data_IF_669375673730
#
_entry.id   IF_669375673730
#
_cell.length_a   1.000
_cell.length_b   1.000
_cell.length_c   1.000
_cell.angle_alpha   90.00
_cell.angle_beta   90.00
_cell.angle_gamma   90.00
#
_symmetry.space_group_name_H-M   'P 1'
#
loop_
_entity.id
_entity.type
_entity.pdbx_description
1 polymer ?
#
# COMPACT_ATOMS: atom_id res chain seq x y z
N UNK A 1 -7.62 19.80 -11.04
CA UNK A 1 -7.56 18.79 -11.34
C UNK A 1 -6.09 18.16 -11.88
N UNK A 2 -5.60 17.37 -11.32
CA UNK A 2 -4.42 17.18 -11.85
C UNK A 2 -4.24 16.82 -13.28
N UNK A 3 -3.25 17.26 -14.06
CA UNK A 3 -2.97 16.31 -15.08
C UNK A 3 -2.05 15.19 -15.29
N UNK A 4 -2.45 14.24 -16.73
CA UNK A 4 -1.74 12.87 -16.26
C UNK A 4 -0.38 13.43 -16.71
N UNK A 5 0.33 14.14 -16.87
CA UNK A 5 1.67 14.50 -17.49
C UNK A 5 1.96 15.01 -15.90
N UNK A 6 0.96 15.70 -15.08
CA UNK A 6 1.55 15.82 -13.67
C UNK A 6 1.76 14.30 -12.53
N UNK A 7 0.60 13.79 -12.89
CA UNK A 7 0.42 12.40 -12.05
C UNK A 7 1.27 11.51 -12.69
N UNK A 8 2.11 11.53 -13.71
CA UNK A 8 3.19 10.55 -14.07
C UNK A 8 4.72 11.41 -13.75
N UNK A 9 4.71 12.67 -13.66
CA UNK A 9 5.96 13.28 -13.19
C UNK A 9 6.24 13.23 -11.38
N UNK A 10 4.78 13.58 -10.48
CA UNK A 10 5.17 13.51 -9.69
C UNK A 10 4.93 11.70 -9.02
N UNK A 11 4.17 10.88 -9.02
CA UNK A 11 4.23 9.83 -9.12
C UNK A 11 5.84 9.29 -9.07
N UNK A 12 6.21 9.67 -10.17
CA UNK A 12 8.03 9.15 -10.23
C UNK A 12 8.85 9.73 -9.30
N UNK A 13 8.21 11.10 -9.30
CA UNK A 13 9.73 11.95 -7.81
C UNK A 13 9.26 11.52 -6.28
N UNK A 14 7.96 10.64 -6.29
CA UNK A 14 7.37 10.01 -5.42
C UNK A 14 8.40 8.86 -4.70
N UNK A 15 8.16 7.97 -6.59
CA UNK A 15 8.58 6.40 -6.08
C UNK A 15 10.52 7.11 -5.97
N UNK A 16 10.95 7.74 -6.32
CA UNK A 16 12.49 8.14 -6.01
C UNK A 16 13.00 8.67 -4.43
N UNK A 17 11.79 9.57 -3.99
CA UNK A 17 11.98 9.82 -2.76
C UNK A 17 11.61 8.80 -2.10
N UNK A 18 11.00 8.33 -1.98
CA UNK A 18 10.75 6.85 -1.46
C UNK A 18 11.74 5.93 -1.72
N UNK A 19 12.27 5.78 -2.46
CA UNK A 19 13.68 4.77 -3.01
C UNK A 19 13.15 3.52 -2.59
N UNK A 20 11.59 3.85 -3.96
CA UNK A 20 10.76 2.10 -4.35
C UNK A 20 11.83 1.23 -5.01
N UNK A 21 11.39 -0.22 -4.84
CA UNK A 21 12.00 -1.30 -5.46
C UNK A 21 11.03 -1.80 -6.99
N UNK A 22 9.98 -1.07 -6.95
CA UNK A 22 9.06 -1.26 -7.72
C UNK A 22 8.02 0.18 -7.79
N UNK A 23 7.40 0.29 -9.14
CA UNK A 23 6.84 1.14 -9.42
C UNK A 23 5.48 1.68 -8.62
N UNK A 24 4.90 3.12 -8.24
CA UNK A 24 3.59 3.03 -7.83
C UNK A 24 2.44 2.85 -9.31
N UNK A 25 1.66 2.00 -8.73
CA UNK A 25 0.65 1.49 -9.49
C UNK A 25 -0.68 2.45 -10.26
N UNK A 26 -0.68 2.79 -11.02
CA UNK A 26 -1.88 3.71 -11.07
C UNK A 26 -3.06 2.60 -11.40
N UNK A 27 -4.11 2.79 -10.72
CA UNK A 27 -5.49 1.92 -10.41
C UNK A 27 -6.45 2.60 -10.91
N UNK A 28 -7.53 2.06 -11.86
CA UNK A 28 -8.37 2.96 -12.61
C UNK A 28 -10.08 2.00 -12.31
N UNK A 29 -10.51 1.79 -12.42
CA UNK A 29 -12.09 1.43 -12.29
C UNK A 29 -12.96 1.89 -13.83
N UNK A 30 -13.24 0.82 -14.60
CA UNK A 30 -13.84 0.72 -15.68
C UNK A 30 -15.46 0.53 -16.12
N UNK A 31 -15.92 1.62 -16.56
CA UNK A 31 -17.58 1.14 -17.19
C UNK A 31 -17.58 0.50 -18.37
N UNK A 32 -16.99 0.98 -19.17
CA UNK A 32 -17.18 0.03 -20.38
C UNK A 32 -15.91 -0.23 -20.87
N UNK A 33 -15.94 -1.45 -21.94
CA UNK A 33 -14.80 -2.33 -22.42
C UNK A 33 -14.09 -1.03 -23.51
N UNK A 34 -14.48 0.34 -23.59
CA UNK A 34 -13.92 1.26 -24.86
C UNK A 34 -13.14 1.68 -23.89
N UNK A 35 -12.62 2.13 -22.44
CA UNK A 35 -12.29 2.15 -21.57
C UNK A 35 -11.12 1.57 -21.41
N UNK A 36 -10.24 0.86 -22.22
CA UNK A 36 -9.55 -0.41 -21.77
C UNK A 36 -8.48 0.21 -22.45
N UNK A 37 -7.22 0.64 -21.83
CA UNK A 37 -6.06 1.07 -22.80
C UNK A 37 -5.59 -0.03 -24.27
N UNK A 38 -5.43 0.84 -25.26
CA UNK A 38 -4.99 -0.88 -26.57
C UNK A 38 -3.46 -1.08 -26.08
N UNK A 39 -2.94 -0.85 -25.28
CA UNK A 39 -1.39 -1.70 -25.19
C UNK A 39 -2.03 -2.43 -23.69
N UNK A 40 -2.86 -2.24 -23.19
CA UNK A 40 -3.56 -3.02 -21.82
C UNK A 40 -3.42 -4.99 -22.35
N UNK A 41 -2.87 -5.33 -21.16
CA UNK A 41 -3.28 -7.23 -21.29
C UNK A 41 -4.84 -7.42 -20.67
N UNK A 42 -5.37 -8.07 -21.83
CA UNK A 42 -6.33 -8.79 -20.50
C UNK A 42 -5.78 -10.33 -20.26
N UNK A 43 -5.63 -10.55 -19.26
CA UNK A 43 -5.39 -12.46 -19.19
C UNK A 43 -5.97 -13.26 -19.53
N UNK A 44 -7.17 -13.41 -19.91
CA UNK A 44 -7.83 -14.79 -20.74
C UNK A 44 -7.26 -14.66 -22.14
N UNK A 45 -7.96 -13.00 -22.68
CA UNK A 45 -7.54 -12.97 -24.06
C UNK A 45 -6.43 -13.17 -24.85
N UNK A 46 -4.81 -12.40 -24.23
CA UNK A 46 -3.87 -12.84 -24.10
C UNK A 46 -3.41 -13.91 -24.21
N UNK A 47 -3.25 -14.27 -22.57
CA UNK A 47 -2.12 -15.40 -22.02
C UNK A 47 -3.01 -16.21 -22.20
N UNK A 48 -4.21 -16.66 -22.19
CA UNK A 48 -5.16 -17.64 -21.87
C UNK A 48 -5.08 -18.40 -20.74
N UNK A 49 -5.02 -17.33 -19.69
CA UNK A 49 -5.02 -17.95 -18.06
C UNK A 49 -5.80 -16.85 -17.70
N UNK A 50 -6.25 -17.40 -16.05
CA UNK A 50 -6.66 -16.69 -15.60
C UNK A 50 -5.94 -16.23 -14.21
N UNK A 51 -5.46 -14.80 -13.85
CA UNK A 51 -4.77 -14.51 -12.57
C UNK A 51 -5.89 -13.81 -10.99
N UNK A 52 -5.06 -13.85 -10.31
CA UNK A 52 -5.46 -13.30 -9.24
C UNK A 52 -5.05 -11.47 -9.14
N UNK A 53 -6.20 -10.96 -8.75
CA UNK A 53 -5.77 -9.37 -9.36
C UNK A 53 -4.43 -8.97 -8.46
N UNK A 54 -4.14 -9.29 -7.00
CA UNK A 54 -2.70 -9.34 -6.92
C UNK A 54 -1.41 -9.65 -7.78
N UNK A 55 -1.59 -10.61 -8.83
CA UNK A 55 -0.48 -10.84 -9.57
C UNK A 55 -0.43 -9.50 -10.75
N UNK A 56 -1.97 -9.21 -11.26
CA UNK A 56 -1.88 -8.13 -11.99
C UNK A 56 -1.18 -7.40 -11.63
N UNK A 57 -1.40 -6.65 -10.43
CA UNK A 57 -1.07 -5.40 -9.80
C UNK A 57 0.31 -5.59 -9.48
N UNK A 58 1.12 -6.96 -9.17
CA UNK A 58 2.39 -6.96 -8.98
C UNK A 58 2.98 -7.17 -10.43
N UNK A 59 2.46 -7.43 -11.49
CA UNK A 59 3.27 -7.92 -13.00
C UNK A 59 2.90 -5.75 -13.55
N UNK A 60 1.87 -5.13 -12.71
CA UNK A 60 2.14 -3.78 -13.34
C UNK A 60 3.20 -3.38 -12.58
N UNK A 61 3.56 -3.21 -11.20
CA UNK A 61 4.44 -2.45 -10.40
C UNK A 61 6.09 -3.22 -10.64
N UNK A 62 5.88 -4.20 -11.18
CA UNK A 62 7.31 -5.42 -11.46
C UNK A 62 8.02 -5.40 -12.88
N UNK A 63 6.73 -5.73 -13.25
CA UNK A 63 7.04 -6.05 -14.78
C UNK A 63 6.88 -4.95 -15.87
N UNK A 64 6.13 -3.47 -15.33
CA UNK A 64 6.17 -2.45 -15.89
C UNK A 64 4.76 -2.59 -17.21
N UNK A 65 3.92 -3.61 -16.76
CA UNK A 65 2.69 -4.36 -17.55
C UNK A 65 1.06 -2.92 -17.24
N UNK A 66 0.58 -2.70 -18.44
CA UNK A 66 -0.45 -2.24 -18.36
C UNK A 66 -1.56 -3.72 -18.32
N UNK A 67 -2.57 -4.14 -17.49
CA UNK A 67 -3.63 -5.00 -17.12
C UNK A 67 -4.66 -4.76 -16.97
N UNK A 68 -5.71 -4.98 -17.92
CA UNK A 68 -7.19 -5.11 -17.29
C UNK A 68 -7.35 -6.18 -17.28
N UNK A 69 -8.50 -6.07 -15.99
CA UNK A 69 -8.95 -7.49 -15.07
C UNK A 69 -10.63 -7.29 -15.18
N UNK A 70 -11.00 -8.05 -16.01
CA UNK A 70 -12.51 -8.00 -15.74
C UNK A 70 -12.94 -9.40 -14.62
N UNK A 71 -14.49 -9.19 -14.87
CA UNK A 71 -15.45 -10.89 -13.69
C UNK A 71 -14.33 -12.06 -14.00
N UNK A 72 -14.16 -12.62 -15.69
CA UNK A 72 -13.50 -13.92 -15.95
C UNK A 72 -12.28 -13.70 -16.40
N UNK A 73 -11.18 -12.66 -15.90
CA UNK A 73 -9.93 -12.90 -15.74
C UNK A 73 -9.29 -13.38 -14.32
N UNK A 74 -10.31 -12.99 -13.48
CA UNK A 74 -10.08 -13.17 -11.86
C UNK A 74 -10.26 -14.89 -11.73
N UNK A 75 -9.00 -15.32 -11.19
CA UNK A 75 -8.85 -16.30 -10.36
C UNK A 75 -9.55 -16.50 -8.76
N UNK A 76 -9.30 -15.43 -8.18
CA UNK A 76 -9.58 -15.17 -6.48
C UNK A 76 -11.05 -14.55 -6.72
N UNK A 77 -11.98 -14.53 -6.25
CA UNK A 77 -13.19 -13.93 -5.98
C UNK A 77 -13.91 -13.49 -5.21
N UNK A 78 -12.68 -12.61 -4.13
CA UNK A 78 -12.72 -11.73 -3.58
C UNK A 78 -12.32 -9.93 -4.48
N UNK A 79 -11.52 -10.20 -5.30
CA UNK A 79 -11.94 -8.96 -5.59
C UNK A 79 -12.79 -8.45 -6.70
N UNK A 80 -13.75 -9.83 -7.31
CA UNK A 80 -14.89 -9.48 -7.75
C UNK A 80 -16.02 -9.53 -7.37
N UNK A 81 -16.31 -9.69 -5.63
CA UNK A 81 -16.75 -9.30 -5.21
C UNK A 81 -17.09 -7.81 -4.40
N UNK A 82 -15.50 -7.73 -3.83
CA UNK A 82 -14.97 -6.13 -3.91
C UNK A 82 -14.91 -5.04 -4.39
N UNK A 83 -15.22 -5.59 -5.42
CA UNK A 83 -15.16 -4.34 -6.51
C UNK A 83 -16.13 -3.76 -7.28
N UNK A 84 -17.27 -4.79 -6.75
CA UNK A 84 -18.44 -4.94 -7.37
C UNK A 84 -18.76 -5.37 -8.85
N UNK A 85 -18.02 -6.43 -8.98
CA UNK A 85 -17.88 -6.65 -10.26
C UNK A 85 -19.26 -7.75 -11.05
N UNK A 86 -20.14 -7.97 -9.45
CA UNK A 86 -20.60 -9.21 -9.41
C UNK A 86 -21.32 -9.04 -8.14
N UNK A 87 -23.04 -9.48 -8.73
CA UNK A 87 -23.62 -9.21 -6.38
C UNK A 87 -23.40 -10.08 -6.02
N UNK A 88 -23.04 -9.84 -4.27
CA UNK A 88 -22.96 -10.85 -3.55
C UNK A 88 -23.86 -11.59 -3.86
N UNK A 89 -24.45 -12.81 -3.36
CA UNK A 89 -24.91 -13.96 -2.90
C UNK A 89 -25.36 -14.16 -0.97
N UNK A 90 -26.56 -14.53 -1.00
CA UNK A 90 -26.54 -15.10 0.32
C UNK A 90 -25.10 -16.13 0.53
N UNK A 91 -25.22 -16.77 0.13
CA UNK A 91 -23.83 -17.80 0.44
C UNK A 91 -22.91 -17.26 1.02
N UNK A 92 -22.44 -16.20 0.00
CA UNK A 92 -21.06 -15.28 0.54
C UNK A 92 -21.23 -15.15 2.16
N UNK A 93 -22.48 -14.40 2.28
CA UNK A 93 -23.03 -14.01 3.38
C UNK A 93 -22.41 -15.29 5.11
N UNK A 94 -23.02 -16.51 4.51
CA UNK A 94 -23.00 -17.65 5.45
C UNK A 94 -21.75 -18.50 5.95
N UNK A 95 -20.51 -17.38 4.97
CA UNK A 95 -19.07 -17.81 5.52
C UNK A 95 -18.13 -19.30 4.95
N UNK A 96 -18.41 -20.14 4.58
CA UNK A 96 -18.96 -21.67 4.27
C UNK A 96 -17.02 -21.89 3.51
N UNK A 97 -16.83 -20.54 2.65
CA UNK A 97 -15.61 -20.52 1.98
C UNK A 97 -14.42 -20.68 2.58
N UNK A 98 -14.61 -19.78 4.18
CA UNK A 98 -13.48 -20.07 5.06
C UNK A 98 -13.86 -21.09 6.14
N UNK A 99 -15.00 -21.56 6.42
CA UNK A 99 -14.54 -22.41 7.90
C UNK A 99 -14.30 -23.78 6.99
N UNK A 100 -13.54 -25.15 7.52
CA UNK A 100 -13.14 -25.04 8.97
C UNK A 100 -11.26 -24.47 8.42
N UNK A 101 -11.28 -23.98 7.28
CA UNK A 101 -9.62 -24.08 7.15
C UNK A 101 -9.19 -22.85 7.65
N UNK A 102 -9.56 -21.56 7.88
CA UNK A 102 -8.74 -20.29 8.26
C UNK A 102 -9.80 -19.17 9.35
N UNK A 103 -10.45 -20.52 9.55
CA UNK A 103 -11.47 -19.97 10.86
C UNK A 103 -12.24 -20.83 11.94
N UNK A 104 -12.23 -20.15 13.03
CA UNK A 104 -12.69 -21.61 14.00
C UNK A 104 -14.06 -21.80 14.11
N UNK A 105 -14.78 -21.10 13.73
CA UNK A 105 -16.06 -21.02 13.75
C UNK A 105 -17.20 -20.35 12.25
N UNK A 106 -17.95 -21.01 12.07
CA UNK A 106 -18.55 -20.45 11.00
C UNK A 106 -19.47 -19.32 10.96
N UNK A 107 -19.94 -18.95 12.06
CA UNK A 107 -20.32 -17.23 12.29
C UNK A 107 -19.21 -16.61 12.60
N UNK A 108 -18.31 -16.73 13.16
CA UNK A 108 -17.20 -15.60 12.47
C UNK A 108 -16.47 -15.64 10.94
N UNK A 109 -16.80 -16.89 10.50
CA UNK A 109 -16.72 -16.34 9.16
C UNK A 109 -17.47 -15.59 8.56
N UNK A 110 -18.97 -15.70 8.86
CA UNK A 110 -19.94 -14.95 8.17
C UNK A 110 -19.57 -13.28 8.55
N UNK A 111 -19.17 -13.27 9.59
CA UNK A 111 -18.68 -11.84 10.40
C UNK A 111 -17.36 -11.41 9.64
N UNK A 112 -16.68 -12.13 9.45
CA UNK A 112 -15.90 -11.66 8.14
C UNK A 112 -16.14 -11.39 6.86
N UNK A 113 -17.40 -12.28 6.55
CA UNK A 113 -17.97 -11.68 5.09
C UNK A 113 -18.98 -10.51 5.14
N UNK A 114 -19.57 -10.02 6.20
CA UNK A 114 -20.10 -8.96 6.25
C UNK A 114 -19.29 -7.87 6.35
N UNK A 115 -18.04 -7.71 7.05
CA UNK A 115 -16.73 -6.51 7.42
C UNK A 115 -16.29 -6.53 5.94
N UNK A 116 -16.02 -7.43 5.28
CA UNK A 116 -15.21 -7.55 4.22
C UNK A 116 -16.08 -5.78 2.88
N UNK A 117 -15.33 -4.56 2.86
CA UNK A 117 -15.60 -4.19 2.02
C UNK A 117 -16.02 -3.90 0.88
N UNK A 118 -17.12 -3.48 0.06
CA UNK A 118 -17.48 -3.49 -0.70
C UNK A 118 -17.98 -2.63 -1.93
N UNK A 119 -17.73 -2.19 -3.09
CA UNK A 119 -18.43 -1.74 -4.05
C UNK A 119 -19.92 -2.25 -4.55
N UNK A 120 -20.86 -1.03 -4.85
CA UNK A 120 -22.03 -1.47 -5.54
C UNK A 120 -22.03 -1.80 -6.75
N UNK A 121 -22.94 -3.05 -7.02
CA UNK A 121 -22.82 -3.62 -8.05
C UNK A 121 -23.35 -3.38 -8.92
N UNK A 122 -22.91 -3.33 -10.31
CA UNK A 122 -23.35 -2.59 -11.69
C UNK A 122 -22.78 -1.42 -12.06
N UNK A 123 -21.76 -0.51 -10.90
CA UNK A 123 -21.03 0.36 -11.39
C UNK A 123 -19.90 0.40 -12.07
N UNK A 124 -19.41 -0.74 -12.39
CA UNK A 124 -18.05 -1.15 -13.21
C UNK A 124 -17.94 -2.52 -13.59
N UNK A 125 -17.36 -2.91 -14.69
CA UNK A 125 -17.16 -3.82 -15.45
C UNK A 125 -15.81 -4.47 -15.09
N UNK A 126 -15.08 -3.80 -14.87
CA UNK A 126 -13.69 -4.08 -14.86
C UNK A 126 -12.61 -3.08 -14.05
N UNK A 127 -11.30 -3.18 -14.12
CA UNK A 127 -10.77 -2.19 -13.66
C UNK A 127 -8.84 -2.12 -14.80
N UNK A 128 -8.70 -1.15 -14.73
CA UNK A 128 -7.23 -1.46 -15.29
C UNK A 128 -5.97 -0.80 -14.23
N UNK A 129 -4.99 -1.53 -13.79
CA UNK A 129 -3.32 -1.11 -13.39
C UNK A 129 -2.80 -1.19 -14.17
N UNK A 130 -1.33 -0.32 -14.34
CA UNK A 130 -0.48 0.09 -14.71
C UNK A 130 0.89 0.95 -14.25
N UNK A 131 1.92 1.08 -14.48
CA UNK A 131 3.02 1.63 -13.59
C UNK A 131 2.37 3.35 -13.59
N UNK A 132 2.65 4.16 -12.74
CA UNK A 132 1.87 5.62 -12.59
C UNK A 132 2.98 6.49 -13.83
N UNK A 133 4.14 6.45 -14.24
CA UNK A 133 4.64 6.95 -14.95
C UNK A 133 4.50 6.52 -16.42
N UNK A 134 4.02 5.82 -16.90
CA UNK A 134 3.24 5.09 -18.06
C UNK A 134 2.08 5.11 -18.39
N UNK A 135 0.78 5.09 -17.66
CA UNK A 135 -0.37 4.87 -17.37
C UNK A 135 -0.53 5.98 -18.43
N UNK A 136 -1.43 5.42 -19.33
CA UNK A 136 -2.27 6.01 -20.80
C UNK A 136 -3.89 6.52 -20.56
N UNK A 137 -4.27 6.65 -19.10
CA UNK A 137 -5.48 6.64 -18.38
C UNK A 137 -5.25 7.96 -16.92
N UNK A 138 -6.11 8.78 -16.78
CA UNK A 138 -6.33 9.33 -15.54
C UNK A 138 -6.54 8.17 -14.35
N UNK A 139 -6.02 7.89 -13.33
CA UNK A 139 -6.13 7.16 -11.97
C UNK A 139 -7.11 7.45 -11.23
N UNK A 140 -7.89 6.43 -10.52
CA UNK A 140 -8.94 6.55 -9.51
C UNK A 140 -8.20 6.30 -8.68
N UNK A 141 -6.84 5.94 -8.59
CA UNK A 141 -6.03 5.13 -6.86
C UNK A 141 -4.73 5.73 -7.63
N UNK A 142 -3.30 5.50 -7.12
CA UNK A 142 -2.44 5.46 -6.51
C UNK A 142 -2.06 4.64 -5.20
N UNK A 143 -2.04 3.30 -5.91
CA UNK A 143 -1.62 2.01 -4.77
C UNK A 143 -0.15 1.82 -5.03
N UNK A 144 0.69 1.32 -3.71
CA UNK A 144 1.97 1.29 -3.48
C UNK A 144 2.22 0.34 -2.52
N UNK A 145 3.08 -0.80 -2.86
CA UNK A 145 3.98 -1.80 -2.23
C UNK A 145 5.08 -1.34 -1.53
N UNK A 146 4.72 -0.65 0.34
CA UNK A 146 5.99 -0.06 1.19
C UNK A 146 6.61 -0.72 2.04
N UNK A 147 7.35 -0.25 2.39
CA UNK A 147 8.16 -0.93 3.63
C UNK A 147 7.66 0.27 4.93
N UNK A 148 7.90 -0.70 6.31
CA UNK A 148 7.59 -0.09 7.30
C UNK A 148 8.10 1.63 7.44
N UNK A 149 9.33 1.64 6.99
CA UNK A 149 9.92 2.94 7.36
C UNK A 149 9.06 4.17 6.27
N UNK A 150 8.75 3.69 4.81
CA UNK A 150 8.26 4.37 3.89
C UNK A 150 6.79 4.67 4.44
N UNK A 151 6.22 3.80 4.49
CA UNK A 151 4.52 3.93 5.18
C UNK A 151 4.27 5.08 6.16
N UNK A 152 5.64 4.84 7.13
CA UNK A 152 5.98 6.14 8.06
C UNK A 152 5.71 7.54 7.35
N UNK A 153 6.89 7.46 7.03
CA UNK A 153 6.78 8.58 6.23
C UNK A 153 5.73 9.14 5.40
N UNK A 154 4.78 8.26 4.55
CA UNK A 154 3.72 8.49 3.86
C UNK A 154 2.47 9.01 4.71
N UNK A 155 2.47 8.56 6.06
CA UNK A 155 1.50 9.09 7.16
C UNK A 155 2.06 10.29 7.71
N UNK A 156 3.46 10.19 7.82
CA UNK A 156 3.98 11.87 8.45
C UNK A 156 3.29 12.99 7.57
N UNK A 157 3.49 12.56 6.29
CA UNK A 157 3.41 13.43 5.33
C UNK A 157 2.07 14.00 5.00
N UNK A 158 1.01 12.89 5.27
CA UNK A 158 -0.60 13.38 5.25
C UNK A 158 -1.02 14.07 6.77
N UNK A 159 -0.18 13.56 7.62
CA UNK A 159 -0.57 14.05 8.73
C UNK A 159 0.07 15.64 8.44
N UNK A 160 1.06 16.12 7.81
CA UNK A 160 1.89 17.51 7.36
C UNK A 160 0.38 17.98 6.54
N UNK A 161 -0.09 17.58 5.59
CA UNK A 161 -0.84 17.94 4.86
C UNK A 161 -2.03 18.43 5.24
N UNK A 162 -2.68 17.57 6.38
CA UNK A 162 -3.62 18.58 6.75
C UNK A 162 -4.16 17.63 8.76
N UNK A 163 -3.23 17.53 8.98
CA UNK A 163 -3.33 17.23 10.87
C UNK A 163 -4.10 15.34 10.92
N UNK A 164 -4.02 15.08 9.76
CA UNK A 164 -5.56 13.42 9.93
C UNK A 164 -4.46 12.55 10.39
N UNK A 165 -4.69 11.67 11.11
CA UNK A 165 -4.26 10.07 10.91
C UNK A 165 -5.07 9.41 9.41
N UNK A 166 -5.21 8.14 9.24
CA UNK A 166 -5.21 7.74 7.97
C UNK A 166 -6.52 6.17 8.77
N UNK A 167 -7.69 6.47 8.83
CA UNK A 167 -8.55 5.85 9.34
C UNK A 167 -8.31 4.15 8.52
N UNK A 168 -7.60 3.02 8.91
CA UNK A 168 -7.94 1.85 8.20
C UNK A 168 -7.94 0.44 9.20
N UNK A 169 -9.59 0.10 8.04
CA UNK A 169 -9.48 -1.71 9.09
C UNK A 169 -8.64 -2.68 7.75
N UNK A 170 -7.52 -3.31 9.12
CA UNK A 170 -6.41 -4.05 8.83
C UNK A 170 -7.37 -5.43 8.69
N UNK A 171 -6.68 -6.06 7.96
CA UNK A 171 -7.22 -7.32 7.37
C UNK A 171 -6.34 -8.03 6.81
N UNK A 172 -5.93 -9.61 7.22
CA UNK A 172 -5.10 -10.40 6.43
C UNK A 172 -5.62 -11.48 5.08
N UNK A 173 -6.53 -10.72 5.27
CA UNK A 173 -7.63 -10.97 3.76
C UNK A 173 -7.62 -10.28 2.50
N UNK A 174 -8.11 -10.26 1.47
CA UNK A 174 -8.55 -9.67 0.67
C UNK A 174 -7.62 -8.14 0.80
N UNK A 175 -6.44 -8.15 0.58
CA UNK A 175 -5.31 -7.30 0.25
C UNK A 175 -5.93 -5.74 -0.35
N UNK A 176 -5.89 -6.77 -2.26
CA UNK A 176 -6.27 -6.14 -3.10
C UNK A 176 -7.34 -5.24 -2.87
N UNK A 177 -8.60 -5.67 -1.87
CA UNK A 177 -9.73 -4.79 -1.66
C UNK A 177 -9.39 -3.76 -0.44
N UNK A 178 -8.67 -4.20 0.51
CA UNK A 178 -8.76 -3.55 1.38
C UNK A 178 -8.13 -2.26 1.27
N UNK A 179 -7.23 -1.93 0.09
CA UNK A 179 -5.94 -1.06 -0.31
C UNK A 179 -7.13 -0.28 -1.02
N UNK A 180 -8.12 -0.69 -1.92
CA UNK A 180 -8.62 -0.02 -3.14
C UNK A 180 -10.23 0.19 -2.52
N UNK A 181 -10.70 -0.55 -2.27
CA UNK A 181 -12.53 -0.22 -1.74
C UNK A 181 -12.63 0.79 -0.94
N UNK A 182 -12.33 1.04 0.44
CA UNK A 182 -12.50 2.20 1.29
C UNK A 182 -11.85 3.67 0.66
N UNK A 183 -10.69 3.53 0.20
CA UNK A 183 -10.31 4.93 -0.58
C UNK A 183 -11.13 5.15 -1.71
N UNK A 184 -11.63 4.13 -2.96
CA UNK A 184 -12.51 4.50 -3.78
C UNK A 184 -13.39 5.09 -3.14
N UNK A 185 -14.71 4.50 -1.87
CA UNK A 185 -15.81 4.99 -1.30
C UNK A 185 -15.84 6.27 -0.37
N UNK A 186 -14.76 6.75 0.17
CA UNK A 186 -14.41 7.74 1.56
C UNK A 186 -13.71 8.67 0.79
N UNK A 187 -12.92 8.23 -0.50
CA UNK A 187 -12.07 9.49 -1.00
C UNK A 187 -10.95 10.02 -0.47
N UNK A 188 -10.12 9.00 0.22
CA UNK A 188 -8.89 9.54 1.29
C UNK A 188 -7.94 8.42 1.02
N UNK A 189 -7.17 8.17 1.74
CA UNK A 189 -5.84 7.47 1.81
C UNK A 189 -6.10 6.52 2.40
N UNK A 190 -5.06 5.06 2.41
CA UNK A 190 -5.83 4.50 2.73
C UNK A 190 -4.45 3.15 3.29
N UNK A 191 -4.21 2.56 4.40
CA UNK A 191 -2.92 1.36 4.74
C UNK A 191 -3.93 0.02 4.78
N UNK A 192 -3.16 -1.34 3.88
CA UNK A 192 -3.55 -2.16 4.21
C UNK A 192 -2.23 -3.08 4.52
N UNK A 193 -2.77 -4.09 4.99
CA UNK A 193 -1.50 -5.65 4.99
C UNK A 193 -1.58 -6.62 3.76
N UNK A 194 -0.64 -7.37 3.42
CA UNK A 194 -0.38 -7.91 2.32
C UNK A 194 -0.85 -9.08 3.32
N UNK A 195 -2.19 -9.76 2.12
CA UNK A 195 -2.76 -11.08 2.34
C UNK A 195 -1.77 -12.68 2.50
N UNK A 196 -2.67 -13.77 2.29
CA UNK A 196 -1.89 -14.69 2.10
C UNK A 196 -1.54 -14.96 0.09
N UNK A 197 -2.77 -14.59 -0.08
CA UNK A 197 -2.32 -14.44 -1.73
C UNK A 197 -1.76 -13.59 -2.23
N UNK A 198 -1.21 -12.00 -1.42
CA UNK A 198 -0.32 -11.12 -2.04
C UNK A 198 1.15 -11.64 -1.81
N UNK A 199 1.53 -11.93 -0.84
CA UNK A 199 2.33 -13.16 -0.07
C UNK A 199 2.90 -13.82 -0.65
N UNK A 200 1.78 -14.86 -1.18
CA UNK A 200 2.52 -16.36 -1.71
C UNK A 200 2.09 -16.18 -3.49
N UNK A 201 1.52 -15.28 -3.91
CA UNK A 201 1.37 -15.02 -5.52
C UNK A 201 1.80 -14.35 -6.32
N UNK A 202 1.69 -13.02 -5.24
CA UNK A 202 2.30 -11.78 -5.84
C UNK A 202 3.31 -11.18 -5.31
N UNK A 203 4.25 -12.16 -4.63
CA UNK A 203 5.61 -11.94 -3.70
C UNK A 203 5.59 -10.83 -2.74
N UNK A 204 4.42 -10.12 -2.42
CA UNK A 204 4.80 -9.15 -1.04
C UNK A 204 5.45 -9.55 -0.17
N UNK A 205 6.38 -8.99 0.09
CA UNK A 205 7.72 -8.90 1.08
C UNK A 205 6.88 -9.04 2.53
N UNK A 206 7.25 -9.51 4.15
CA UNK A 206 7.21 -9.39 5.05
C UNK A 206 7.56 -7.79 5.64
N UNK A 207 8.34 -7.03 5.32
CA UNK A 207 8.39 -5.71 5.52
C UNK A 207 7.13 -5.17 4.56
N UNK A 208 6.55 -5.32 3.60
CA UNK A 208 5.94 -4.66 3.05
C UNK A 208 4.50 -4.62 3.09
N UNK A 209 3.56 -3.47 3.48
CA UNK A 209 2.80 -2.59 3.54
C UNK A 209 2.23 -2.68 2.05
N UNK A 210 0.55 -2.34 2.28
CA UNK A 210 0.09 -1.63 0.54
C UNK A 210 -0.55 0.08 1.34
N UNK A 211 0.23 1.04 0.89
CA UNK A 211 -0.46 2.52 0.62
C UNK A 211 -1.13 2.93 -0.42
N UNK A 212 -2.17 3.72 -0.01
CA UNK A 212 -3.04 3.99 -0.91
C UNK A 212 -3.74 5.42 -0.78
N UNK A 213 -3.40 6.60 -2.02
CA UNK A 213 -3.25 7.78 -2.20
C UNK A 213 -4.24 7.99 -3.53
N UNK A 214 -5.31 9.36 -3.09
CA UNK A 214 -5.50 9.37 -4.59
C UNK A 214 -4.78 10.58 -5.29
N UNK A 215 -5.19 10.55 -6.48
CA UNK A 215 -4.16 11.09 -7.51
C UNK A 215 -3.76 12.80 -7.08
N UNK A 216 -4.95 13.56 -7.30
CA UNK A 216 -4.71 14.61 -6.68
C UNK A 216 -4.10 15.36 -5.29
N UNK A 217 -4.03 14.36 -4.58
CA UNK A 217 -3.13 14.70 -3.28
C UNK A 217 -1.65 14.19 -3.86
N UNK A 218 -1.29 13.91 -5.06
CA UNK A 218 0.23 13.64 -5.26
C UNK A 218 0.84 14.96 -5.13
N UNK A 219 0.80 16.68 -5.61
CA UNK A 219 1.11 17.60 -5.22
C UNK A 219 1.63 17.69 -3.93
N UNK A 220 0.49 17.43 -3.03
CA UNK A 220 0.71 17.98 -1.67
C UNK A 220 1.35 17.26 -0.91
N UNK A 221 1.43 15.75 -1.48
CA UNK A 221 2.33 14.78 -0.90
C UNK A 221 3.74 14.97 -1.24
N UNK A 222 4.35 15.55 -2.22
CA UNK A 222 5.22 15.77 -2.60
C UNK A 222 5.99 17.08 -1.95
N UNK A 223 5.10 18.30 -1.95
CA UNK A 223 5.37 19.56 -1.29
C UNK A 223 6.13 18.72 0.64
N UNK A 224 5.05 18.16 0.87
CA UNK A 224 5.28 17.32 2.42
C UNK A 224 6.61 16.97 2.35
N UNK A 225 6.79 15.37 1.24
CA UNK A 225 8.16 14.73 1.12
C UNK A 225 9.42 15.88 1.13
N UNK A 226 9.39 17.12 0.70
CA UNK A 226 10.59 18.03 0.06
C UNK A 226 10.75 18.91 1.62
N UNK A 227 9.48 19.56 2.43
CA UNK A 227 9.42 20.26 3.70
C UNK A 227 9.88 18.96 4.63
N UNK A 228 9.41 17.57 4.70
CA UNK A 228 10.76 16.91 5.75
C UNK A 228 11.82 16.38 5.28
N UNK A 229 11.97 16.29 3.97
CA UNK A 229 13.32 16.18 3.62
C UNK A 229 14.56 17.84 4.07
N UNK A 230 13.82 18.83 3.84
CA UNK A 230 14.98 19.90 4.37
C UNK A 230 14.43 20.39 5.94
N UNK A 231 14.14 19.54 6.48
CA UNK A 231 13.99 19.81 8.00
C UNK A 231 14.45 18.41 8.37
N UNK A 232 15.05 17.82 7.80
CA UNK A 232 16.10 16.20 8.21
C UNK A 232 14.68 15.54 8.47
N UNK A 233 13.58 15.13 8.77
CA UNK A 233 12.77 14.45 8.43
C UNK A 233 12.51 13.43 7.67
N UNK A 234 13.08 13.93 6.62
CA UNK A 234 12.85 12.69 5.26
C UNK A 234 13.89 11.73 4.97
N UNK A 235 14.06 10.90 3.87
CA UNK A 235 14.50 9.78 3.94
C UNK A 235 16.09 10.14 3.10
N UNK A 236 17.21 9.47 3.53
CA UNK A 236 17.39 8.47 4.21
C UNK A 236 16.56 8.93 5.74
N UNK A 237 16.07 8.09 6.74
CA UNK A 237 15.73 8.23 8.27
C UNK A 237 17.62 8.07 8.93
N UNK A 238 18.14 9.19 9.12
CA UNK A 238 19.33 8.99 10.22
C UNK A 238 19.12 7.76 11.48
N UNK A 239 19.84 7.10 11.90
CA UNK A 239 19.41 6.82 13.22
C UNK A 239 21.04 7.01 13.63
N UNK A 240 20.42 6.84 14.96
CA UNK A 240 21.25 7.72 15.86
C UNK A 240 21.66 6.48 17.01
N UNK A 241 22.53 6.01 17.06
CA UNK A 241 23.33 5.50 18.53
C UNK A 241 24.12 6.35 18.84
N UNK A 242 23.40 7.11 20.40
CA UNK A 242 23.70 7.56 21.18
C UNK A 242 24.61 7.32 22.29
N UNK A 243 25.95 7.44 21.97
CA UNK A 243 26.66 7.00 23.53
C UNK A 243 26.50 7.62 24.74
N UNK A 244 26.20 7.29 25.81
CA UNK A 244 26.26 7.70 26.92
C UNK A 244 25.16 9.06 27.06
N UNK A 245 23.97 8.87 26.00
CA UNK A 245 23.08 10.24 26.03
C UNK A 245 22.33 10.67 27.63
N UNK A 246 21.91 11.64 28.09
CA UNK A 246 21.58 11.86 28.78
C UNK A 246 20.30 11.30 29.65
N UNK A 247 20.76 10.61 30.61
CA UNK A 247 19.95 10.02 31.53
C UNK A 247 19.10 10.68 32.41
N UNK A 248 17.88 10.45 32.68
CA UNK A 248 17.35 11.57 34.07
C UNK A 248 18.11 11.00 35.23
N UNK A 249 17.84 12.52 35.92
CA UNK A 249 18.84 12.19 37.51
C UNK A 249 18.15 10.60 38.25
N UNK A 250 17.11 10.78 38.42
CA UNK A 250 17.14 9.72 39.14
C UNK A 250 17.61 8.44 38.58
N UNK A 251 17.27 7.85 37.32
CA UNK A 251 17.61 6.89 37.00
C UNK A 251 19.44 6.35 36.93
N UNK A 252 20.09 7.85 36.76
CA UNK A 252 21.43 8.01 37.25
C UNK A 252 21.83 7.53 38.88
N UNK A 253 21.25 7.98 39.82
CA UNK A 253 20.96 7.75 40.90
C UNK A 253 20.86 6.23 41.16
N UNK A 254 20.33 5.33 40.74
CA UNK A 254 19.49 3.77 40.55
C UNK A 254 20.44 3.00 40.21
N UNK A 255 21.42 3.77 38.77
CA UNK A 255 22.05 2.71 38.12
C UNK A 255 23.78 2.67 39.30
N UNK A 256 23.94 4.24 39.94
CA UNK A 256 24.73 4.61 40.80
C UNK A 256 25.10 3.32 42.19
N UNK A 257 23.72 3.36 42.83
CA UNK A 257 23.53 2.13 43.79
C UNK A 257 23.69 0.94 43.53
N UNK A 258 23.61 0.57 41.97
CA UNK A 258 23.75 -0.96 41.19
C UNK A 258 25.12 -0.95 40.98
N UNK A 259 26.39 -0.24 41.71
CA UNK A 259 27.54 -0.25 40.93
C UNK A 259 27.97 -0.10 39.40
N UNK A 260 26.96 0.67 38.55
CA UNK A 260 27.42 0.95 37.66
C UNK A 260 28.66 2.00 37.60
N UNK A 261 29.22 2.07 36.51
CA UNK A 261 29.97 3.43 36.15
C UNK A 261 29.35 4.20 35.30
N UNK A 262 28.80 5.61 35.78
CA UNK A 262 28.27 6.54 35.28
C UNK A 262 29.04 7.89 34.70
N UNK A 263 30.50 7.55 34.94
CA UNK A 263 31.69 8.20 33.89
C UNK A 263 31.70 8.26 32.34
N UNK A 264 31.38 9.55 31.87
CA UNK A 264 31.51 9.19 30.46
C UNK A 264 32.64 8.95 30.02
N UNK A 265 32.92 7.83 29.02
CA UNK A 265 34.03 7.85 28.60
C UNK A 265 34.47 8.98 27.79
N UNK A 266 35.84 8.86 27.90
CA UNK A 266 36.71 9.78 26.35
C UNK A 266 36.05 9.88 25.37
N UNK A 267 35.92 10.71 24.43
CA UNK A 267 36.04 11.02 23.11
C UNK A 267 36.81 9.91 22.04
N UNK A 268 35.57 8.87 21.75
CA UNK A 268 36.56 7.65 20.93
C UNK A 268 37.39 8.95 19.74
N UNK A 269 38.82 8.10 20.21
CA UNK A 269 39.49 8.66 18.68
C UNK A 269 39.59 8.10 17.45
N UNK A 270 38.34 8.90 16.61
CA UNK A 270 38.68 8.29 15.08
C UNK A 270 39.86 8.19 14.26
N UNK A 271 40.18 7.13 13.84
CA UNK A 271 41.74 6.78 12.96
C UNK A 271 40.27 6.89 11.37
N UNK A 272 41.20 7.21 10.80
CA UNK A 272 40.76 7.20 9.53
C UNK A 272 40.56 5.65 8.89
N UNK A 273 39.31 4.98 8.85
CA UNK A 273 39.19 3.71 8.10
C UNK A 273 40.22 3.79 6.95
N UNK A 274 41.20 2.81 6.78
CA UNK A 274 42.38 2.61 5.59
C UNK A 274 40.99 1.80 4.61
N UNK A 275 39.78 2.58 3.67
CA UNK A 275 39.40 2.09 2.81
C UNK A 275 40.26 2.14 1.57
#
# INVERSE_FOLDING_TARGET
MISLEEVHKLGTELEIWLRMRSHPIAFKMLKSIDEVPEDAIIPTRDWKHKYALCQAMAKAQRDGMTIAMFKDDNWCFEPVLGLGLVPPRPEFFEGHHRYPDSVRDLQDAARWCQNMPRLEFGQYLGLVVAPINTCSFMPDLVVMHVNGLQTSQLLIIKCWLDGKDVPSQLSGHAACVYCTVPSLIQQECQVAIPCKGDRRLAMAQDDELLFTLLPEMLPGFMEGANFLQKHNWGLPLKQEYKEEYDLKPGYCEMAEMHGMDMQQSPPRQQKFQKH
#
